data_IF_947038202367
#
_entry.id   IF_947038202367
#
_cell.length_a   1.000
_cell.length_b   1.000
_cell.length_c   1.000
_cell.angle_alpha   90.00
_cell.angle_beta   90.00
_cell.angle_gamma   90.00
#
_symmetry.space_group_name_H-M   'P 1'
#
loop_
_entity.id
_entity.type
_entity.pdbx_description
1 polymer ?
#
# COMPACT_ATOMS: atom_id res chain seq x y z
N UNK A 1 -9.90 -1.56 -10.83
CA UNK A 1 -8.44 -0.78 -11.20
C UNK A 1 -9.20 0.44 -11.46
N UNK A 2 -8.70 1.54 -11.23
CA UNK A 2 -9.29 3.13 -11.28
C UNK A 2 -7.47 3.32 -12.37
N UNK A 3 -7.87 3.83 -13.20
CA UNK A 3 -7.06 4.49 -14.22
C UNK A 3 -6.20 5.61 -13.88
N UNK A 4 -6.78 6.58 -13.30
CA UNK A 4 -6.54 7.60 -12.42
C UNK A 4 -5.05 7.01 -11.55
N UNK A 5 -4.99 6.06 -10.81
CA UNK A 5 -4.22 5.33 -9.48
C UNK A 5 -2.74 4.91 -10.38
N UNK A 6 -2.69 5.03 -11.30
CA UNK A 6 -1.17 4.25 -12.58
C UNK A 6 -0.37 5.19 -12.04
N UNK A 7 -0.38 6.52 -11.75
CA UNK A 7 0.68 7.14 -11.73
C UNK A 7 1.10 6.87 -10.38
N UNK A 8 0.24 6.27 -9.13
CA UNK A 8 0.86 5.74 -7.55
C UNK A 8 1.67 4.26 -8.00
N UNK A 9 1.86 3.95 -9.57
CA UNK A 9 2.76 3.36 -9.24
C UNK A 9 4.38 3.33 -9.28
N UNK A 10 4.55 4.86 -9.49
CA UNK A 10 6.08 5.19 -9.55
C UNK A 10 6.62 5.54 -8.28
N UNK A 11 5.18 5.65 -7.63
CA UNK A 11 5.94 6.86 -6.17
C UNK A 11 5.96 6.14 -4.96
N UNK A 12 6.90 6.45 -3.77
CA UNK A 12 7.59 5.40 -2.94
C UNK A 12 6.07 5.61 -1.94
N UNK A 13 5.89 4.58 -1.78
CA UNK A 13 4.55 4.04 -0.43
C UNK A 13 4.94 5.13 0.48
N UNK A 14 5.71 5.41 0.79
CA UNK A 14 5.74 6.86 1.80
C UNK A 14 5.46 8.08 1.72
N UNK A 15 5.92 8.34 0.72
CA UNK A 15 5.35 9.80 -0.28
C UNK A 15 3.76 9.73 -0.64
N UNK A 16 3.46 8.38 -0.75
CA UNK A 16 1.56 8.15 -1.16
C UNK A 16 1.13 8.40 -0.24
N UNK A 17 1.29 7.99 1.17
CA UNK A 17 0.88 7.74 2.36
C UNK A 17 0.21 9.06 3.02
N UNK A 18 1.85 9.94 2.85
CA UNK A 18 1.44 11.64 3.49
C UNK A 18 1.06 12.50 2.40
N UNK A 19 0.97 11.94 1.01
CA UNK A 19 -0.41 12.48 0.10
C UNK A 19 -1.67 12.41 0.64
N UNK A 20 -2.20 11.33 1.03
CA UNK A 20 -3.50 10.52 0.44
C UNK A 20 -4.34 10.49 2.28
N UNK A 21 -2.94 11.06 3.10
CA UNK A 21 -3.54 11.50 4.80
C UNK A 21 -2.95 12.39 4.89
N UNK A 22 -2.55 13.46 4.46
CA UNK A 22 -2.55 15.21 3.87
C UNK A 22 -1.32 14.78 5.87
N UNK A 23 -0.60 13.67 5.96
CA UNK A 23 -0.22 13.79 7.39
C UNK A 23 1.29 13.76 7.21
N UNK A 24 2.36 14.10 7.73
CA UNK A 24 3.79 13.87 7.60
C UNK A 24 4.05 12.71 8.35
N UNK A 25 5.13 11.99 7.42
CA UNK A 25 5.93 10.51 8.36
C UNK A 25 6.66 10.90 9.46
N UNK A 26 5.73 10.37 10.36
CA UNK A 26 7.34 11.07 12.00
C UNK A 26 7.89 10.05 11.58
N UNK A 27 9.59 10.57 11.56
CA UNK A 27 10.59 9.84 11.56
C UNK A 27 10.78 8.82 12.68
N UNK A 28 10.21 8.83 13.70
CA UNK A 28 9.83 7.65 14.92
C UNK A 28 9.24 6.28 14.42
N UNK A 29 8.60 6.53 13.26
CA UNK A 29 7.97 5.12 12.47
C UNK A 29 8.63 4.57 11.71
N UNK A 30 8.82 3.27 11.81
CA UNK A 30 10.10 2.23 10.80
C UNK A 30 9.53 1.54 10.20
N UNK A 31 7.81 1.32 10.28
CA UNK A 31 6.94 0.73 9.23
C UNK A 31 5.91 1.01 8.79
N UNK A 32 4.81 0.85 8.15
CA UNK A 32 3.38 0.73 8.21
C UNK A 32 2.90 -0.70 8.05
N UNK A 33 1.96 -0.64 8.57
CA UNK A 33 0.86 -1.71 8.52
C UNK A 33 0.16 -1.53 7.15
N UNK A 34 0.24 -2.67 5.92
CA UNK A 34 -1.25 -2.27 4.73
C UNK A 34 -2.04 -3.62 4.64
N UNK A 35 -2.99 -2.93 4.92
CA UNK A 35 -4.41 -4.43 4.73
C UNK A 35 -4.65 -4.43 2.52
N UNK A 36 -4.59 -5.47 2.18
CA UNK A 36 -4.72 -5.64 0.95
C UNK A 36 -5.68 -6.68 0.79
N UNK A 37 -6.56 -6.27 0.06
CA UNK A 37 -7.17 -7.46 -1.07
C UNK A 37 -6.58 -8.16 -2.12
N UNK A 38 -6.44 -9.27 -2.26
CA UNK A 38 -5.62 -9.82 -3.64
C UNK A 38 -6.91 -10.87 -3.70
N UNK A 39 -6.88 -11.21 -5.33
CA UNK A 39 -7.04 -12.23 -6.15
C UNK A 39 -6.18 -13.57 -6.75
N UNK A 40 -6.99 -14.43 -6.24
CA UNK A 40 -6.11 -15.76 -6.70
C UNK A 40 -5.34 -15.78 -8.34
N UNK A 41 -4.43 -15.84 -8.61
CA UNK A 41 -3.96 -15.63 -10.15
C UNK A 41 -4.94 -17.07 -11.30
N UNK A 42 -4.91 -18.06 -10.54
CA UNK A 42 -5.35 -19.06 -11.29
C UNK A 42 -7.18 -18.89 -11.51
N UNK A 43 -7.80 -18.89 -10.52
CA UNK A 43 -9.38 -18.77 -10.03
C UNK A 43 -9.90 -17.81 -10.24
N UNK A 44 -9.15 -16.63 -9.80
CA UNK A 44 -9.44 -15.16 -9.93
C UNK A 44 -10.45 -14.87 -8.46
N UNK A 45 -10.65 -15.68 -7.70
CA UNK A 45 -11.09 -15.84 -6.58
C UNK A 45 -10.08 -14.47 -5.25
N UNK A 46 -10.80 -13.81 -4.93
CA UNK A 46 -10.73 -13.04 -3.47
C UNK A 46 -10.12 -13.76 -2.55
N UNK A 47 -8.78 -13.93 -1.94
CA UNK A 47 -8.57 -14.67 -0.93
C UNK A 47 -8.00 -13.29 0.36
N UNK A 48 -8.22 -14.27 1.45
CA UNK A 48 -8.12 -13.46 2.58
C UNK A 48 -6.94 -13.78 3.16
N UNK A 49 -5.72 -12.31 3.25
CA UNK A 49 -4.77 -12.57 3.25
C UNK A 49 -3.83 -11.85 4.22
N UNK A 50 -3.01 -12.25 5.19
CA UNK A 50 -2.47 -12.04 6.11
C UNK A 50 -1.90 -9.99 6.19
N UNK A 51 -2.19 -9.47 7.04
CA UNK A 51 -1.30 -7.85 6.95
C UNK A 51 -0.18 -7.63 6.91
N UNK A 52 0.32 -6.93 5.51
CA UNK A 52 1.55 -6.67 5.17
C UNK A 52 2.30 -5.51 6.00
N UNK A 53 3.77 -5.96 6.27
CA UNK A 53 4.63 -5.18 7.48
C UNK A 53 5.63 -4.88 6.15
N UNK A 54 5.24 -3.71 5.94
CA UNK A 54 5.86 -2.61 5.00
C UNK A 54 6.99 -1.69 5.74
N UNK A 55 8.47 -2.35 5.89
CA UNK A 55 9.17 -1.57 6.41
C UNK A 55 10.14 -0.52 5.51
N UNK A 56 10.40 0.69 6.51
CA UNK A 56 10.93 1.98 5.29
C UNK A 56 12.87 1.78 5.30
N UNK A 57 12.79 0.87 4.48
CA UNK A 57 14.56 1.10 4.09
C UNK A 57 14.87 1.84 3.36
#
# INVERSE_FOLDING_TARGET
YIPAHKKRLQEKITTLWETITKQKLSQKKTYLTLEVSASDLDDGVDVVIPTVKFQFR
#
